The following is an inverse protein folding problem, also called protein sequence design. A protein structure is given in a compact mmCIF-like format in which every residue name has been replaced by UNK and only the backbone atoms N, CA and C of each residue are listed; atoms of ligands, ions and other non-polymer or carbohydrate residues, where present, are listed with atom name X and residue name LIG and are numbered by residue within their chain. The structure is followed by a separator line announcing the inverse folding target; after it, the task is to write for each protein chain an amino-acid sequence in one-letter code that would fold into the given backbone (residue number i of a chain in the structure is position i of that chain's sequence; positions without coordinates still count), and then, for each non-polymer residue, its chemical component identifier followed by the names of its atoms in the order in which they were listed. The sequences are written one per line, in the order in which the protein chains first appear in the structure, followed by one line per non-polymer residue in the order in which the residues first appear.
data_IF_747737637511
#
_entry.id   IF_747737637511
#
_cell.length_a   1.000
_cell.length_b   1.000
_cell.length_c   1.000
_cell.angle_alpha   90.00
_cell.angle_beta   90.00
_cell.angle_gamma   90.00
#
_symmetry.space_group_name_H-M   'P 1'
#
loop_
_entity.id
_entity.type
_entity.pdbx_description
1 polymer ?
2 non-polymer ?
3 water ?
#
# COMPACT_ATOMS: atom_id res chain seq x y z
N UNK A 1 -1.07 12.60 4.21
CA UNK A 1 -1.84 13.04 5.34
C UNK A 1 -2.26 11.87 6.18
N UNK A 2 -2.85 12.21 7.30
CA UNK A 2 -3.35 11.23 8.25
C UNK A 2 -4.88 11.31 8.34
N UNK A 3 -5.47 10.27 8.88
CA UNK A 3 -6.89 10.24 9.08
C UNK A 3 -7.00 10.13 10.61
N UNK A 4 -7.10 11.27 11.26
CA UNK A 4 -7.17 11.29 12.70
C UNK A 4 -8.39 10.62 13.28
N UNK A 5 -9.50 10.70 12.58
CA UNK A 5 -10.73 10.08 13.06
C UNK A 5 -10.59 8.56 13.11
N UNK A 6 -10.08 7.95 12.02
CA UNK A 6 -9.89 6.49 11.98
C UNK A 6 -8.78 6.02 12.94
N UNK A 7 -7.71 6.83 13.07
CA UNK A 7 -6.64 6.46 13.99
C UNK A 7 -7.22 6.38 15.40
N UNK A 8 -8.05 7.35 15.74
CA UNK A 8 -8.68 7.39 17.04
C UNK A 8 -9.61 6.20 17.21
N UNK A 9 -10.40 5.86 16.17
CA UNK A 9 -11.32 4.73 16.27
C UNK A 9 -10.64 3.40 16.65
N UNK A 10 -9.47 3.16 16.08
CA UNK A 10 -8.72 1.92 16.31
C UNK A 10 -7.52 2.06 17.27
N UNK A 11 -7.46 3.17 17.99
CA UNK A 11 -6.37 3.37 18.92
C UNK A 11 -4.96 3.16 18.32
N UNK A 12 -4.74 3.74 17.16
CA UNK A 12 -3.46 3.64 16.51
C UNK A 12 -2.36 4.26 17.44
N UNK A 13 -1.20 3.64 17.44
CA UNK A 13 -0.07 4.09 18.22
C UNK A 13 1.16 3.94 17.33
N UNK A 14 2.18 4.74 17.61
CA UNK A 14 3.39 4.73 16.85
C UNK A 14 4.41 3.72 17.28
N UNK A 15 4.05 2.85 18.23
CA UNK A 15 4.94 1.80 18.72
C UNK A 15 4.24 0.46 18.63
N UNK A 16 4.99 -0.63 18.76
CA UNK A 16 4.40 -1.96 18.69
C UNK A 16 3.76 -2.36 20.01
N UNK A 17 2.88 -3.34 19.94
CA UNK A 17 2.20 -3.85 21.12
C UNK A 17 2.54 -5.35 21.26
N UNK A 18 3.38 -5.72 22.25
CA UNK A 18 3.78 -7.13 22.45
C UNK A 18 4.36 -7.76 21.19
N UNK A 19 5.12 -6.96 20.45
CA UNK A 19 5.76 -7.42 19.24
C UNK A 19 4.93 -7.34 17.98
N UNK A 20 3.69 -6.96 18.13
CA UNK A 20 2.79 -6.84 16.99
C UNK A 20 2.94 -5.46 16.37
N UNK A 21 3.20 -5.40 15.08
CA UNK A 21 3.36 -4.11 14.44
C UNK A 21 2.83 -4.13 13.03
N UNK A 22 2.54 -2.95 12.50
CA UNK A 22 2.00 -2.80 11.16
C UNK A 22 2.71 -3.58 10.07
N UNK A 23 4.04 -3.57 10.06
CA UNK A 23 4.76 -4.31 9.01
C UNK A 23 4.46 -5.83 9.03
N UNK A 24 3.96 -6.34 10.15
CA UNK A 24 3.65 -7.76 10.21
C UNK A 24 2.13 -8.01 10.17
N UNK A 25 1.35 -6.98 9.82
CA UNK A 25 -0.12 -7.04 9.76
C UNK A 25 -0.66 -7.23 8.36
N UNK A 26 -1.67 -8.05 8.21
CA UNK A 26 -2.23 -8.28 6.88
C UNK A 26 -2.94 -7.08 6.23
N UNK A 27 -3.32 -6.07 7.03
CA UNK A 27 -4.01 -4.88 6.50
C UNK A 27 -3.06 -3.79 6.01
N UNK A 28 -1.78 -3.94 6.31
CA UNK A 28 -0.78 -2.97 5.91
C UNK A 28 -0.48 -2.96 4.43
N UNK A 29 -0.24 -1.76 3.88
CA UNK A 29 0.13 -1.56 2.48
C UNK A 29 1.52 -0.90 2.60
N UNK A 30 2.60 -1.64 2.38
CA UNK A 30 3.92 -1.07 2.56
C UNK A 30 4.25 0.11 1.70
N UNK A 31 5.14 0.94 2.26
CA UNK A 31 5.67 2.11 1.60
C UNK A 31 6.87 1.61 0.70
N UNK A 32 7.64 2.53 0.11
CA UNK A 32 8.78 2.23 -0.77
C UNK A 32 9.87 1.31 -0.18
N UNK A 33 10.17 1.48 1.10
CA UNK A 33 11.16 0.66 1.80
C UNK A 33 10.48 0.12 3.06
N UNK A 34 11.06 -0.88 3.67
CA UNK A 34 10.49 -1.46 4.85
C UNK A 34 10.41 -0.55 6.00
N UNK A 35 11.13 0.54 5.94
CA UNK A 35 11.10 1.47 7.03
C UNK A 35 10.29 2.73 6.74
N UNK A 36 9.79 2.89 5.50
CA UNK A 36 9.01 4.07 5.13
C UNK A 36 7.56 3.95 5.55
N UNK A 37 6.89 5.08 5.69
CA UNK A 37 5.48 5.07 6.06
C UNK A 37 4.66 4.42 4.91
N UNK A 38 3.59 3.71 5.26
CA UNK A 38 2.72 3.07 4.29
C UNK A 38 1.24 3.46 4.51
N UNK A 39 0.36 2.59 4.05
CA UNK A 39 -1.08 2.75 4.16
C UNK A 39 -1.67 1.56 4.91
N UNK A 40 -2.98 1.60 5.09
CA UNK A 40 -3.70 0.56 5.80
C UNK A 40 -5.16 0.45 5.30
N UNK A 41 -5.64 -0.78 5.08
CA UNK A 41 -7.00 -0.98 4.60
C UNK A 41 -8.07 -0.53 5.57
N UNK A 42 -7.75 -0.56 6.85
CA UNK A 42 -8.70 -0.17 7.88
C UNK A 42 -8.70 1.33 8.24
N UNK A 43 -7.71 2.07 7.75
CA UNK A 43 -7.58 3.52 8.01
C UNK A 43 -7.43 4.21 6.67
N UNK A 44 -8.54 4.30 5.95
CA UNK A 44 -8.52 4.89 4.63
C UNK A 44 -8.10 6.38 4.61
N UNK A 45 -7.42 6.82 3.54
CA UNK A 45 -6.99 8.22 3.45
C UNK A 45 -5.83 8.63 4.39
N UNK A 46 -5.03 7.67 4.78
CA UNK A 46 -3.92 7.94 5.63
C UNK A 46 -2.73 7.31 4.97
N UNK A 47 -1.69 8.09 4.66
CA UNK A 47 -0.49 7.53 4.03
C UNK A 47 0.72 7.71 4.97
N UNK A 48 0.48 7.81 6.29
CA UNK A 48 1.57 8.00 7.26
C UNK A 48 1.59 6.91 8.29
N UNK A 49 1.12 5.74 7.90
CA UNK A 49 1.08 4.61 8.80
C UNK A 49 2.52 4.11 9.01
N UNK A 50 3.01 4.12 10.25
CA UNK A 50 4.37 3.65 10.54
C UNK A 50 4.49 2.12 10.54
N UNK A 51 5.51 1.57 9.88
CA UNK A 51 5.70 0.13 9.86
C UNK A 51 5.87 -0.47 11.28
N UNK A 52 6.35 0.36 12.22
CA UNK A 52 6.56 -0.05 13.61
C UNK A 52 5.39 0.30 14.55
N UNK A 53 4.28 0.79 13.97
CA UNK A 53 3.08 1.16 14.72
C UNK A 53 2.19 -0.05 14.97
N UNK A 54 1.00 0.22 15.49
CA UNK A 54 0.04 -0.81 15.81
C UNK A 54 -1.35 -0.18 16.01
N UNK A 55 -2.38 -0.97 15.82
CA UNK A 55 -3.75 -0.57 16.03
C UNK A 55 -4.54 -1.80 16.49
N UNK A 56 -5.71 -1.59 17.08
CA UNK A 56 -6.51 -2.70 17.55
C UNK A 56 -6.92 -3.68 16.45
N UNK A 57 -6.93 -3.24 15.19
CA UNK A 57 -7.33 -4.11 14.08
C UNK A 57 -6.22 -5.04 13.58
N UNK A 58 -5.10 -5.04 14.27
CA UNK A 58 -3.99 -5.88 13.87
C UNK A 58 -4.37 -7.36 13.62
N UNK A 59 -3.85 -7.93 12.54
CA UNK A 59 -4.09 -9.33 12.17
C UNK A 59 -2.83 -9.82 11.53
N UNK A 60 -2.28 -10.89 12.04
CA UNK A 60 -1.04 -11.35 11.51
C UNK A 60 -1.07 -11.73 10.05
N UNK A 61 -0.07 -11.30 9.23
CA UNK A 61 -0.05 -11.71 7.80
C UNK A 61 0.53 -13.22 7.74
N UNK A 62 -0.12 -14.20 7.02
CA UNK A 62 0.39 -15.61 6.97
C UNK A 62 1.06 -15.96 5.64
N UNK B 1 -9.37 5.30 -3.40
CA UNK B 1 -8.76 6.57 -3.72
C UNK B 1 -7.52 6.41 -4.60
N UNK B 2 -7.20 7.44 -5.34
CA UNK B 2 -6.04 7.38 -6.20
C UNK B 2 -5.08 8.47 -5.78
N UNK B 3 -3.84 8.37 -6.25
CA UNK B 3 -2.81 9.38 -5.96
C UNK B 3 -2.60 9.96 -7.35
N UNK B 4 -3.43 10.91 -7.77
CA UNK B 4 -3.30 11.48 -9.11
C UNK B 4 -1.93 12.01 -9.50
N UNK B 5 -1.36 12.78 -8.61
CA UNK B 5 -0.07 13.36 -8.86
C UNK B 5 1.00 12.35 -9.22
N UNK B 6 1.10 11.32 -8.39
CA UNK B 6 2.08 10.28 -8.61
C UNK B 6 1.79 9.48 -9.85
N UNK B 7 0.53 9.16 -10.07
CA UNK B 7 0.18 8.41 -11.25
C UNK B 7 0.57 9.23 -12.46
N UNK B 8 0.33 10.54 -12.41
CA UNK B 8 0.70 11.35 -13.55
C UNK B 8 2.24 11.47 -13.71
N UNK B 9 2.93 11.56 -12.59
CA UNK B 9 4.37 11.67 -12.61
C UNK B 9 4.98 10.47 -13.29
N UNK B 10 4.41 9.28 -13.06
CA UNK B 10 4.92 8.02 -13.65
C UNK B 10 4.18 7.57 -14.92
N UNK B 11 3.33 8.46 -15.44
CA UNK B 11 2.54 8.17 -16.62
C UNK B 11 1.81 6.82 -16.50
N UNK B 12 1.22 6.55 -15.34
CA UNK B 12 0.48 5.30 -15.12
C UNK B 12 -0.66 5.10 -16.19
N UNK B 13 -0.86 3.85 -16.62
CA UNK B 13 -1.92 3.49 -17.57
C UNK B 13 -2.54 2.19 -17.05
N UNK B 14 -3.81 1.98 -17.33
CA UNK B 14 -4.55 0.81 -16.90
C UNK B 14 -4.29 -0.42 -17.73
N UNK B 15 -3.55 -0.26 -18.78
CA UNK B 15 -3.27 -1.37 -19.63
C UNK B 15 -1.75 -1.67 -19.58
N UNK B 16 -1.37 -2.90 -19.91
CA UNK B 16 0.03 -3.32 -19.93
C UNK B 16 0.80 -2.62 -21.10
N UNK B 17 2.13 -2.52 -20.97
CA UNK B 17 3.01 -1.92 -21.99
C UNK B 17 3.92 -3.07 -22.46
N UNK B 18 3.62 -3.57 -23.64
CA UNK B 18 4.35 -4.69 -24.23
C UNK B 18 4.68 -5.86 -23.27
N UNK B 19 3.65 -6.40 -22.59
CA UNK B 19 3.84 -7.50 -21.66
C UNK B 19 4.14 -7.06 -20.24
N UNK B 20 4.49 -5.76 -20.05
CA UNK B 20 4.82 -5.20 -18.74
C UNK B 20 3.59 -4.72 -17.99
N UNK B 21 3.41 -5.29 -16.82
CA UNK B 21 2.28 -4.91 -16.03
C UNK B 21 2.55 -5.06 -14.55
N UNK B 22 1.77 -4.33 -13.75
CA UNK B 22 1.88 -4.30 -12.29
C UNK B 22 2.01 -5.64 -11.61
N UNK B 23 1.21 -6.60 -12.06
CA UNK B 23 1.26 -7.91 -11.47
C UNK B 23 2.61 -8.54 -11.62
N UNK B 24 3.48 -8.07 -12.54
CA UNK B 24 4.80 -8.71 -12.68
C UNK B 24 5.92 -7.77 -12.24
N UNK B 25 5.49 -6.68 -11.60
CA UNK B 25 6.34 -5.61 -11.09
C UNK B 25 6.70 -5.77 -9.63
N UNK B 26 7.96 -5.44 -9.29
CA UNK B 26 8.46 -5.55 -7.91
C UNK B 26 7.78 -4.62 -6.89
N UNK B 27 7.17 -3.54 -7.38
CA UNK B 27 6.50 -2.58 -6.49
C UNK B 27 5.04 -2.89 -6.17
N UNK B 28 4.43 -3.80 -6.90
CA UNK B 28 3.04 -4.12 -6.67
C UNK B 28 2.73 -4.76 -5.31
N UNK B 29 1.60 -4.36 -4.74
CA UNK B 29 1.09 -4.88 -3.47
C UNK B 29 -0.24 -5.42 -3.89
N UNK B 30 -0.28 -6.69 -4.19
CA UNK B 30 -1.53 -7.32 -4.68
C UNK B 30 -2.74 -7.21 -3.77
N UNK B 31 -3.97 -7.25 -4.34
CA UNK B 31 -5.21 -7.19 -3.55
C UNK B 31 -5.59 -8.62 -3.04
N UNK B 32 -6.80 -8.77 -2.53
CA UNK B 32 -7.31 -10.03 -2.00
C UNK B 32 -7.42 -11.19 -3.00
N UNK B 33 -7.41 -10.89 -4.29
CA UNK B 33 -7.53 -11.91 -5.32
C UNK B 33 -6.90 -11.40 -6.56
N UNK B 34 -6.68 -12.29 -7.48
CA UNK B 34 -6.01 -11.94 -8.68
C UNK B 34 -6.45 -10.84 -9.48
N UNK B 35 -7.72 -10.65 -9.56
CA UNK B 35 -8.18 -9.60 -10.38
C UNK B 35 -8.48 -8.35 -9.58
N UNK B 36 -8.29 -8.45 -8.29
CA UNK B 36 -8.55 -7.33 -7.45
C UNK B 36 -7.51 -6.20 -7.66
N UNK B 37 -7.97 -4.92 -7.50
CA UNK B 37 -7.11 -3.73 -7.60
C UNK B 37 -6.23 -3.82 -6.32
N UNK B 38 -4.98 -3.38 -6.41
CA UNK B 38 -4.06 -3.42 -5.28
C UNK B 38 -3.43 -2.06 -5.04
N UNK B 39 -2.26 -2.08 -4.42
CA UNK B 39 -1.51 -0.88 -4.11
C UNK B 39 -0.18 -0.91 -4.83
N UNK B 40 0.67 0.09 -4.56
CA UNK B 40 1.99 0.22 -5.17
C UNK B 40 2.93 0.89 -4.20
N UNK B 41 4.09 0.27 -3.95
CA UNK B 41 5.09 0.81 -3.02
C UNK B 41 5.55 2.25 -3.33
N UNK B 42 5.49 2.67 -4.61
CA UNK B 42 5.92 4.02 -4.97
C UNK B 42 4.79 4.99 -5.29
N UNK B 43 3.51 4.59 -5.07
CA UNK B 43 2.31 5.47 -5.32
C UNK B 43 1.54 5.44 -4.01
N UNK B 44 1.92 6.28 -3.07
CA UNK B 44 1.29 6.21 -1.77
C UNK B 44 -0.15 6.58 -1.72
N UNK B 45 -0.91 5.85 -0.91
CA UNK B 45 -2.33 6.11 -0.75
C UNK B 45 -3.23 5.70 -1.91
N UNK B 46 -2.71 4.97 -2.85
CA UNK B 46 -3.54 4.56 -3.96
C UNK B 46 -3.96 3.11 -3.83
N UNK B 47 -5.25 2.84 -3.84
CA UNK B 47 -5.64 1.47 -3.70
C UNK B 47 -6.43 1.04 -4.86
N UNK B 48 -6.16 1.68 -5.99
CA UNK B 48 -6.86 1.39 -7.22
C UNK B 48 -5.94 0.96 -8.35
N UNK B 49 -4.76 0.43 -7.99
CA UNK B 49 -3.75 -0.04 -8.95
C UNK B 49 -4.22 -1.36 -9.60
N UNK B 50 -4.45 -1.32 -10.90
CA UNK B 50 -4.91 -2.49 -11.64
C UNK B 50 -3.80 -3.51 -11.82
N UNK B 51 -4.06 -4.80 -11.57
CA UNK B 51 -3.00 -5.79 -11.78
C UNK B 51 -2.43 -5.79 -13.21
N UNK B 52 -3.23 -5.31 -14.18
CA UNK B 52 -2.84 -5.24 -15.58
C UNK B 52 -2.43 -3.84 -16.03
N UNK B 53 -2.17 -2.95 -15.06
CA UNK B 53 -1.75 -1.59 -15.37
C UNK B 53 -0.22 -1.57 -15.57
N UNK B 54 0.32 -0.36 -15.70
CA UNK B 54 1.74 -0.13 -15.91
C UNK B 54 2.11 1.36 -15.71
N UNK B 55 3.37 1.62 -15.33
CA UNK B 55 3.87 2.97 -15.12
C UNK B 55 5.36 2.97 -15.37
N UNK B 56 5.93 4.13 -15.46
CA UNK B 56 7.34 4.26 -15.71
C UNK B 56 8.26 3.69 -14.66
N UNK B 57 7.75 3.53 -13.46
CA UNK B 57 8.56 3.03 -12.38
C UNK B 57 8.72 1.53 -12.32
N UNK B 58 8.06 0.84 -13.23
CA UNK B 58 8.10 -0.61 -13.30
C UNK B 58 9.54 -1.18 -13.24
N UNK B 59 9.64 -2.30 -12.55
CA UNK B 59 10.86 -3.05 -12.36
C UNK B 59 10.41 -4.49 -12.29
N UNK B 60 10.95 -5.30 -13.16
CA UNK B 60 10.59 -6.68 -13.18
C UNK B 60 10.75 -7.32 -11.85
N UNK B 61 9.74 -8.00 -11.34
CA UNK B 61 10.06 -8.58 -10.05
C UNK B 61 10.83 -9.89 -10.16
N UNK B 62 11.61 -10.27 -9.10
CA UNK B 62 12.41 -11.54 -9.09
C UNK B 62 11.57 -12.78 -8.67
X LIG C 1 -1.24 -1.07 11.45
X LIG C 1 -2.70 -3.33 10.86
X LIG C 1 -3.45 -0.89 9.88
X LIG C 1 -3.70 -1.37 12.48
X LIG C 1 -4.74 -2.56 10.86
X LIG C 1 -2.75 0.47 11.54
X LIG C 1 -1.86 -2.74 12.93
X LIG C 1 -1.52 -2.04 9.41
X LIG D 1 2.35 -0.73 -11.40
X LIG D 1 5.00 -1.12 -10.75
X LIG D 1 3.43 0.51 -9.18
X LIG D 1 4.11 1.27 -11.71
X LIG D 1 5.67 0.87 -9.99
X LIG D 1 2.05 1.31 -10.79
X LIG D 1 4.14 -0.76 -12.84
X LIG D 1 3.15 -1.75 -9.47
#
# INVERSE_FOLDING_TARGET
GTNAAMRKAFNYQDTAKNGKKCSGCAQFVPGASPTAAGGCKVIPGDNQIAPGGYCDAFIVKK
GTNAAMRKAFNYQDTAKNGKKCSGCAQFVPGASPTAAGGCKVIPGDNQIAPGGYCDAFIVKK
SF4 FE1 FE2 FE3 FE4 S1 S2 S3 S4
SF4 FE1 FE2 FE3 FE4 S1 S2 S3 S4
#
